data_IF_039416194640
#
_entry.id   IF_039416194640
#
_cell.length_a   1.000
_cell.length_b   1.000
_cell.length_c   1.000
_cell.angle_alpha   90.00
_cell.angle_beta   90.00
_cell.angle_gamma   90.00
#
_symmetry.space_group_name_H-M   'P 1'
#
loop_
_entity.id
_entity.type
_entity.pdbx_description
1 polymer ?
#
# COMPACT_ATOMS: atom_id res chain seq x y z
N UNK A 1 23.99 -5.38 56.76
CA UNK A 1 23.91 -4.25 56.26
C UNK A 1 23.25 -3.41 56.30
N UNK A 2 23.10 -2.06 57.09
CA UNK A 2 21.90 -1.34 57.94
C UNK A 2 21.31 -0.90 56.81
N UNK A 3 19.54 -1.33 56.36
CA UNK A 3 19.11 -0.41 55.85
C UNK A 3 19.03 0.41 56.44
N UNK A 4 19.23 1.77 57.12
CA UNK A 4 18.32 2.42 57.70
C UNK A 4 17.18 2.96 56.92
N UNK A 5 16.21 3.04 57.57
CA UNK A 5 14.78 3.51 56.67
C UNK A 5 15.15 4.97 56.92
N UNK A 6 15.40 5.73 56.05
CA UNK A 6 15.47 7.34 56.35
C UNK A 6 13.58 7.69 56.06
N UNK A 7 13.51 8.55 57.37
CA UNK A 7 12.00 8.60 57.30
C UNK A 7 11.55 10.28 55.92
N UNK A 8 10.73 9.67 55.19
CA UNK A 8 10.21 11.11 54.05
C UNK A 8 10.09 12.24 54.72
N UNK A 9 10.83 12.83 54.77
CA UNK A 9 10.42 14.35 55.04
C UNK A 9 9.55 15.36 54.27
N UNK A 10 8.91 15.69 54.27
CA UNK A 10 7.96 16.98 53.49
C UNK A 10 8.57 17.37 52.52
N UNK A 11 9.53 17.97 52.18
CA UNK A 11 10.58 18.17 51.94
C UNK A 11 10.84 17.49 50.47
N UNK A 12 11.42 16.18 51.32
CA UNK A 12 12.01 14.89 49.86
C UNK A 12 10.48 14.54 49.57
N UNK A 13 9.47 14.86 49.90
CA UNK A 13 7.80 14.30 49.24
C UNK A 13 8.15 15.11 48.12
N UNK A 14 7.80 16.90 48.41
CA UNK A 14 7.75 17.10 47.75
C UNK A 14 8.69 17.80 46.46
N UNK A 15 9.71 17.23 47.11
CA UNK A 15 11.13 17.06 45.43
C UNK A 15 10.93 15.81 44.55
N UNK A 16 10.11 14.73 45.38
CA UNK A 16 10.15 13.67 44.44
C UNK A 16 8.37 14.19 43.84
N UNK A 17 7.91 14.50 44.14
CA UNK A 17 6.58 15.42 43.19
C UNK A 17 6.85 15.86 42.03
N UNK A 18 7.96 16.84 42.29
CA UNK A 18 8.27 17.80 41.39
C UNK A 18 8.69 17.13 39.85
N UNK A 19 9.74 16.32 40.36
CA UNK A 19 10.49 14.83 39.79
C UNK A 19 9.43 14.20 38.88
N UNK A 20 8.64 13.47 39.75
CA UNK A 20 7.43 12.72 38.69
C UNK A 20 6.91 13.75 37.66
N UNK A 21 6.67 15.04 38.48
CA UNK A 21 5.42 15.88 37.69
C UNK A 21 6.11 16.28 36.28
N UNK A 22 7.97 16.32 35.92
CA UNK A 22 8.59 16.34 35.40
C UNK A 22 8.97 15.40 34.27
N UNK A 23 9.11 14.46 35.16
CA UNK A 23 8.47 12.83 34.09
C UNK A 23 7.51 12.53 33.13
N UNK A 24 6.52 13.11 33.88
CA UNK A 24 5.10 12.99 33.34
C UNK A 24 5.10 13.68 31.99
N UNK A 25 5.20 14.78 32.28
CA UNK A 25 5.72 15.78 31.11
C UNK A 25 6.51 15.22 30.30
N UNK A 26 7.54 15.29 30.30
CA UNK A 26 8.54 14.14 29.22
C UNK A 26 7.78 13.18 28.92
N UNK A 27 7.32 12.44 28.99
CA UNK A 27 6.49 11.29 29.04
C UNK A 27 5.44 11.46 27.81
N UNK A 28 4.72 12.52 28.35
CA UNK A 28 3.67 13.07 27.76
C UNK A 28 3.62 13.76 26.32
N UNK A 29 4.90 14.35 26.34
CA UNK A 29 5.84 14.87 25.31
C UNK A 29 6.57 13.60 24.33
N UNK A 30 7.35 12.69 24.77
CA UNK A 30 7.34 11.09 23.91
C UNK A 30 6.48 10.62 23.36
N UNK A 31 5.24 10.17 23.69
CA UNK A 31 3.96 10.18 23.19
C UNK A 31 3.58 10.68 22.40
N UNK A 32 3.56 11.92 21.97
CA UNK A 32 2.76 12.94 21.35
C UNK A 32 3.71 12.37 20.05
N UNK A 33 5.46 12.50 20.24
CA UNK A 33 6.04 12.69 19.46
C UNK A 33 6.12 11.10 18.85
N UNK A 34 6.04 10.13 19.10
CA UNK A 34 5.68 8.42 18.75
C UNK A 34 4.33 8.50 18.21
N UNK A 35 3.40 9.18 18.83
CA UNK A 35 1.80 9.01 17.71
C UNK A 35 2.30 9.71 16.27
N UNK A 36 3.26 10.87 16.49
CA UNK A 36 3.16 11.35 15.31
C UNK A 36 3.87 11.14 13.39
N UNK A 37 5.14 10.19 14.41
CA UNK A 37 6.10 9.29 13.86
C UNK A 37 5.35 8.16 13.27
N UNK A 38 4.54 7.59 14.18
CA UNK A 38 3.25 6.26 13.70
C UNK A 38 2.33 6.95 12.55
N UNK A 39 1.68 8.50 12.85
CA UNK A 39 0.84 8.23 12.00
C UNK A 39 1.70 8.71 10.23
N UNK A 40 2.72 9.33 10.38
CA UNK A 40 3.82 9.66 8.97
C UNK A 40 4.01 7.99 8.75
N UNK A 41 4.57 7.30 9.16
CA UNK A 41 4.53 6.08 8.77
C UNK A 41 3.20 5.26 8.00
N UNK A 42 2.52 4.86 8.86
CA UNK A 42 0.77 5.06 8.44
C UNK A 42 0.54 5.31 7.01
N UNK A 43 1.05 6.65 6.64
CA UNK A 43 0.47 7.46 5.64
C UNK A 43 1.13 6.56 4.52
N UNK A 44 2.83 6.60 4.84
CA UNK A 44 3.92 6.18 3.79
C UNK A 44 3.56 4.79 3.25
N UNK A 45 3.13 3.99 4.09
CA UNK A 45 2.49 2.61 3.85
C UNK A 45 1.29 2.95 3.00
N UNK A 46 0.58 3.59 3.48
CA UNK A 46 -0.48 3.46 2.23
C UNK A 46 -0.74 3.98 1.35
N UNK A 47 0.64 5.41 1.15
CA UNK A 47 1.27 5.45 -0.50
C UNK A 47 1.58 4.42 -1.47
N UNK A 48 2.83 3.94 -0.38
CA UNK A 48 3.61 2.58 -1.21
C UNK A 48 2.51 1.00 -1.42
N UNK A 49 1.45 1.43 -0.47
CA UNK A 49 0.33 -0.20 -1.38
C UNK A 49 -0.35 0.28 -2.20
N UNK A 50 -0.66 1.76 -1.86
CA UNK A 50 -1.48 2.23 -3.53
C UNK A 50 -0.88 2.25 -4.85
N UNK A 51 0.84 2.34 -4.45
CA UNK A 51 1.66 2.49 -5.73
C UNK A 51 1.11 0.99 -6.18
N UNK A 52 1.58 0.41 -5.29
CA UNK A 52 2.36 -1.39 -5.51
C UNK A 52 0.88 -1.83 -6.16
N UNK A 53 -0.43 -2.13 -5.99
CA UNK A 53 -1.49 -2.50 -6.54
C UNK A 53 -1.95 -1.87 -7.68
N UNK A 54 -1.50 -0.70 -7.54
CA UNK A 54 -1.81 -0.14 -9.49
C UNK A 54 -0.77 -0.31 -10.12
N UNK A 55 0.18 -0.55 -9.44
CA UNK A 55 1.71 -1.16 -10.68
C UNK A 55 1.37 -3.04 -10.22
N UNK A 56 1.42 -3.08 -9.87
CA UNK A 56 1.25 -5.09 -9.62
C UNK A 56 -0.26 -5.33 -10.72
N UNK A 57 -1.21 -4.41 -10.89
CA UNK A 57 -2.34 -5.05 -11.96
C UNK A 57 -1.18 -4.28 -13.28
N UNK A 58 -0.84 -3.57 -13.30
CA UNK A 58 0.15 -3.50 -14.70
C UNK A 58 0.77 -4.09 -14.94
N UNK A 59 1.73 -4.83 -13.82
CA UNK A 59 2.52 -6.01 -14.40
C UNK A 59 2.46 -7.34 -14.58
N UNK A 60 1.28 -7.70 -13.93
CA UNK A 60 0.38 -9.00 -14.39
C UNK A 60 -0.25 -8.92 -15.74
N UNK A 61 -0.82 -7.84 -16.15
CA UNK A 61 -1.55 -7.21 -17.45
C UNK A 61 -0.14 -7.28 -18.60
N UNK A 62 1.32 -6.95 -18.04
CA UNK A 62 2.48 -7.42 -18.91
C UNK A 62 3.51 -8.56 -18.83
N UNK A 63 2.64 -9.18 -17.90
CA UNK A 63 3.41 -10.62 -17.80
C UNK A 63 2.45 -11.48 -18.50
N UNK A 64 1.34 -11.38 -18.72
CA UNK A 64 -0.72 -11.88 -19.59
C UNK A 64 -0.08 -11.14 -20.53
N UNK A 65 0.33 -9.98 -21.47
CA UNK A 65 0.63 -10.23 -22.57
C UNK A 65 1.89 -10.55 -23.01
N UNK A 66 2.97 -10.82 -22.39
CA UNK A 66 3.85 -11.27 -23.28
C UNK A 66 4.00 -12.90 -23.81
N UNK A 67 2.75 -13.48 -23.43
CA UNK A 67 3.11 -15.02 -23.86
C UNK A 67 1.52 -15.21 -24.48
N UNK A 68 0.59 -14.10 -24.58
CA UNK A 68 -0.71 -14.34 -24.99
C UNK A 68 -1.36 -14.98 -26.33
N UNK A 69 -0.33 -14.18 -27.08
CA UNK A 69 -0.27 -15.10 -29.01
C UNK A 69 -0.04 -16.36 -29.09
N UNK A 70 0.87 -16.85 -28.06
CA UNK A 70 1.33 -18.20 -27.91
C UNK A 70 0.34 -18.88 -27.40
N UNK A 71 -0.47 -18.57 -26.51
CA UNK A 71 -1.59 -19.48 -25.77
C UNK A 71 -2.83 -19.40 -26.25
N UNK A 72 -3.18 -18.20 -26.85
CA UNK A 72 -4.63 -18.26 -27.59
C UNK A 72 -3.91 -18.96 -29.11
N UNK A 73 -3.45 -19.13 -29.80
CA UNK A 73 -2.80 -20.61 -31.05
C UNK A 73 -2.48 -21.54 -30.75
N UNK A 74 -1.98 -21.48 -29.52
CA UNK A 74 -2.28 -23.17 -29.18
C UNK A 74 -3.34 -23.68 -29.07
N UNK A 75 -4.62 -22.82 -28.99
CA UNK A 75 -5.85 -22.82 -28.89
C UNK A 75 -6.82 -22.58 -30.31
N UNK A 76 -6.24 -22.66 -31.31
CA UNK A 76 -6.40 -22.17 -33.08
C UNK A 76 -6.94 -20.75 -32.97
N UNK A 77 -6.85 -20.26 -32.07
CA UNK A 77 -7.81 -19.01 -32.01
C UNK A 77 -7.17 -18.08 -33.85
N UNK A 78 -6.28 -18.03 -33.53
CA UNK A 78 -5.89 -17.26 -35.21
C UNK A 78 -5.50 -15.73 -35.11
N UNK A 79 -5.15 -15.86 -33.71
CA UNK A 79 -4.62 -14.30 -33.63
C UNK A 79 -3.06 -13.56 -33.68
N UNK A 80 -2.90 -12.65 -34.31
CA UNK A 80 -1.34 -12.53 -34.48
C UNK A 80 -0.81 -11.48 -33.96
N UNK A 81 -1.66 -10.06 -33.23
CA UNK A 81 -1.32 -8.77 -32.88
C UNK A 81 -2.24 -8.82 -31.55
N UNK A 82 -1.20 -8.22 -30.27
CA UNK A 82 -2.10 -7.53 -29.05
C UNK A 82 -1.96 -6.37 -28.90
N UNK A 83 -2.75 -5.18 -28.41
CA UNK A 83 -3.10 -4.54 -27.92
C UNK A 83 -2.83 -4.25 -26.23
N UNK A 84 -2.52 -3.49 -25.63
CA UNK A 84 -2.95 -3.42 -24.01
C UNK A 84 -3.52 -2.04 -23.69
N UNK A 85 -4.55 -2.02 -22.74
CA UNK A 85 -4.64 -0.50 -22.07
C UNK A 85 -5.56 -0.07 -23.50
N UNK A 86 -6.20 -0.85 -24.08
CA UNK A 86 -7.52 0.23 -25.16
C UNK A 86 -8.18 0.57 -24.77
N UNK A 87 -8.83 1.92 -24.83
CA UNK A 87 -9.22 3.00 -24.18
C UNK A 87 -10.39 3.84 -25.43
N UNK A 88 -11.53 3.63 -25.06
CA UNK A 88 -12.65 4.13 -25.75
C UNK A 88 -13.48 4.78 -24.97
N UNK A 89 -14.64 5.66 -25.84
CA UNK A 89 -15.72 6.43 -25.15
C UNK A 89 -17.10 5.95 -26.42
N UNK A 90 -18.27 5.48 -26.42
CA UNK A 90 -19.12 4.99 -26.35
C UNK A 90 -20.58 5.88 -26.16
N UNK A 91 -21.38 5.88 -26.57
CA UNK A 91 -22.87 7.19 -26.29
C UNK A 91 -22.76 7.65 -24.47
N UNK A 92 -21.43 8.29 -24.32
CA UNK A 92 -21.01 8.74 -23.06
C UNK A 92 -20.91 7.97 -22.03
N UNK A 93 -20.43 6.48 -22.70
CA UNK A 93 -19.57 5.83 -21.61
C UNK A 93 -18.09 5.25 -22.19
N UNK A 94 -17.31 5.48 -21.44
CA UNK A 94 -16.08 5.51 -21.64
C UNK A 94 -15.76 3.65 -21.06
N UNK A 95 -15.08 3.21 -21.68
CA UNK A 95 -14.18 1.70 -21.61
C UNK A 95 -12.98 1.50 -21.53
N UNK A 96 -12.11 0.85 -20.48
CA UNK A 96 -10.65 0.42 -20.94
C UNK A 96 -10.64 -1.51 -21.21
N UNK A 97 -10.30 -2.08 -21.84
CA UNK A 97 -9.86 -3.48 -22.02
C UNK A 97 -8.23 -3.47 -22.31
N UNK A 98 -7.59 -4.55 -20.56
CA UNK A 98 -6.75 -4.70 -20.50
C UNK A 98 -5.92 -5.21 -21.02
N UNK A 99 -6.44 -5.83 -22.50
CA UNK A 99 -5.68 -6.62 -23.35
C UNK A 99 -6.88 -6.72 -24.45
N UNK A 100 -6.52 -6.73 -25.72
CA UNK A 100 -7.53 -7.14 -26.71
C UNK A 100 -6.14 -8.08 -27.85
N UNK A 101 -6.43 -9.23 -27.75
CA UNK A 101 -5.78 -9.78 -28.65
C UNK A 101 -6.81 -10.04 -30.44
N UNK A 102 -5.91 -9.51 -31.27
CA UNK A 102 -6.98 -10.13 -32.65
C UNK A 102 -5.87 -10.29 -34.07
N UNK A 103 -6.53 -10.22 -35.16
CA UNK A 103 -6.18 -10.39 -36.67
C UNK A 103 -6.80 -9.92 -37.59
N UNK A 104 -7.90 -8.47 -37.48
CA UNK A 104 -8.72 -8.03 -37.97
C UNK A 104 -10.04 -8.79 -38.54
N UNK A 105 -10.46 -10.02 -38.60
CA UNK A 105 -11.89 -10.46 -38.58
C UNK A 105 -12.22 -11.01 -37.13
N UNK A 106 -11.31 -11.20 -36.05
CA UNK A 106 -11.48 -11.73 -34.80
C UNK A 106 -11.11 -11.00 -33.76
N UNK A 107 -11.82 -10.89 -32.84
CA UNK A 107 -11.20 -9.94 -31.55
C UNK A 107 -11.45 -11.10 -29.79
N UNK A 108 -10.33 -11.26 -29.42
CA UNK A 108 -10.40 -11.89 -28.12
C UNK A 108 -9.96 -10.72 -26.79
N UNK A 109 -11.53 -10.41 -26.10
CA UNK A 109 -10.38 -9.23 -25.22
C UNK A 109 -10.51 -9.80 -24.15
N UNK A 110 -9.30 -9.94 -23.31
CA UNK A 110 -9.06 -10.63 -21.84
C UNK A 110 -8.76 -9.09 -21.09
N UNK A 111 -9.53 -9.64 -19.40
CA UNK A 111 -9.39 -9.18 -18.71
C UNK A 111 -8.46 -9.53 -17.38
N UNK A 112 -7.89 -9.04 -16.80
CA UNK A 112 -6.79 -9.48 -15.74
C UNK A 112 -6.83 -9.27 -14.68
N UNK A 113 -7.64 -10.67 -14.14
CA UNK A 113 -7.81 -10.27 -12.32
C UNK A 113 -6.49 -10.81 -11.39
N UNK A 114 -6.23 -9.91 -10.79
CA UNK A 114 -5.46 -10.00 -9.70
C UNK A 114 -6.04 -10.39 -8.23
N UNK A 115 -5.41 -11.26 -7.39
CA UNK A 115 -6.10 -11.57 -6.15
C UNK A 115 -5.42 -10.10 -4.97
#
# INVERSE_FOLDING_TARGET
MNIATQEATPESIWAFIQELARRQEETDRQMQETDRKLQETLRGLKEARELFTTQWGRLMESLVSGRLLELLNQRHMGVYEVSSRVKGSRNGHSYEFDLIAHNGEKIVIVEVKTT
#
